data_IF_948569941271
#
_entry.id   IF_948569941271
#
_cell.length_a   1.000
_cell.length_b   1.000
_cell.length_c   1.000
_cell.angle_alpha   90.00
_cell.angle_beta   90.00
_cell.angle_gamma   90.00
#
_symmetry.space_group_name_H-M   'P 1'
#
loop_
_entity.id
_entity.type
_entity.pdbx_description
1 polymer ?
#
# COMPACT_ATOMS: atom_id res chain seq x y z
N UNK A 1 -4.63 -16.01 6.38
CA UNK A 1 -3.84 -14.68 6.31
C UNK A 1 -2.94 -13.87 5.71
N UNK A 2 -2.56 -14.14 4.66
CA UNK A 2 -1.36 -13.78 3.58
C UNK A 2 -2.82 -12.54 2.80
N UNK A 3 -4.17 -13.08 2.63
CA UNK A 3 -5.26 -12.18 1.97
C UNK A 3 -5.58 -11.39 2.81
N UNK A 4 -5.46 -11.52 4.03
CA UNK A 4 -6.48 -10.49 4.93
C UNK A 4 -5.22 -9.32 5.22
N UNK A 5 -3.71 -9.92 5.03
CA UNK A 5 -2.92 -8.57 4.69
C UNK A 5 -2.84 -7.76 3.75
N UNK A 6 -3.09 -8.29 2.52
CA UNK A 6 -3.35 -7.53 1.16
C UNK A 6 -4.64 -7.08 1.34
N UNK A 7 -5.65 -7.34 2.16
CA UNK A 7 -7.07 -6.41 2.15
C UNK A 7 -6.66 -5.39 2.97
N UNK A 8 -6.08 -5.34 4.52
CA UNK A 8 -5.50 -4.33 5.25
C UNK A 8 -5.05 -3.33 4.41
N UNK A 9 -4.12 -3.36 3.76
CA UNK A 9 -2.99 -2.70 2.86
C UNK A 9 -3.65 -1.89 1.85
N UNK A 10 -4.66 -2.21 1.51
CA UNK A 10 -5.49 -1.54 0.17
C UNK A 10 -6.20 -0.59 1.29
N UNK A 11 -7.02 -1.61 2.27
CA UNK A 11 -7.69 -0.45 2.92
C UNK A 11 -7.41 0.50 3.46
N UNK A 12 -6.44 0.56 4.43
CA UNK A 12 -5.21 1.53 4.63
C UNK A 12 -5.21 2.32 3.94
N UNK A 13 -4.75 2.33 2.34
CA UNK A 13 -5.01 3.49 1.18
C UNK A 13 -6.01 4.14 1.06
N UNK A 14 -7.23 3.36 1.18
CA UNK A 14 -8.51 3.74 0.70
C UNK A 14 -9.21 4.62 1.85
N UNK A 15 -8.66 4.60 3.29
CA UNK A 15 -8.82 5.19 4.11
C UNK A 15 -8.25 6.76 4.55
N UNK A 16 -6.94 6.45 3.64
CA UNK A 16 -6.17 7.67 3.49
C UNK A 16 -5.14 7.61 4.82
N UNK A 17 -4.90 6.61 5.49
CA UNK A 17 -4.20 6.56 6.32
C UNK A 17 -2.79 6.15 6.13
N UNK A 18 -1.74 6.70 6.40
CA UNK A 18 -0.50 6.51 6.05
C UNK A 18 0.91 6.24 7.18
N UNK A 19 -0.28 6.44 8.34
CA UNK A 19 0.03 5.57 9.81
C UNK A 19 -0.07 4.09 9.80
N UNK A 20 -1.21 4.03 9.81
CA UNK A 20 -1.65 2.89 9.14
C UNK A 20 -1.08 1.80 8.12
N UNK A 21 -1.11 2.06 7.03
CA UNK A 21 -0.19 1.81 6.09
C UNK A 21 1.03 1.53 6.58
N UNK A 22 1.87 1.99 6.91
CA UNK A 22 3.43 2.30 7.62
C UNK A 22 3.11 1.21 8.48
N UNK A 23 2.43 0.45 9.57
CA UNK A 23 2.21 -0.32 10.65
C UNK A 23 2.56 -2.02 9.54
N UNK A 24 1.48 -1.06 8.52
CA UNK A 24 1.10 -2.84 8.20
C UNK A 24 1.78 -3.01 7.03
N UNK A 25 2.66 -2.25 6.41
CA UNK A 25 3.87 -2.53 5.55
C UNK A 25 4.66 -3.36 6.77
N UNK A 26 5.29 -2.42 7.66
CA UNK A 26 6.23 -3.39 8.85
C UNK A 26 5.76 -4.36 8.67
N UNK A 27 4.41 -4.76 9.18
CA UNK A 27 4.13 -6.17 9.91
C UNK A 27 4.11 -7.22 8.56
N UNK A 28 3.85 -6.69 7.26
CA UNK A 28 4.22 -7.72 6.42
C UNK A 28 5.47 -7.87 5.67
N UNK A 29 6.16 -6.92 6.14
CA UNK A 29 7.89 -7.78 6.04
C UNK A 29 8.42 -8.63 6.72
N UNK A 30 8.05 -8.21 8.31
CA UNK A 30 8.05 -9.19 9.80
C UNK A 30 7.50 -10.56 9.43
N UNK A 31 6.53 -10.62 8.98
CA UNK A 31 5.78 -12.26 8.27
C UNK A 31 5.91 -12.17 7.56
N UNK A 32 7.49 -11.86 6.10
CA UNK A 32 8.05 -12.66 5.46
C UNK A 32 6.87 -12.58 4.04
N UNK A 33 6.16 -11.53 4.19
CA UNK A 33 5.31 -11.62 3.00
C UNK A 33 6.04 -10.90 1.53
N UNK A 34 5.47 -11.15 0.20
CA UNK A 34 6.49 -10.79 -0.52
C UNK A 34 5.91 -9.17 -1.33
N UNK A 35 7.05 -8.76 -0.93
CA UNK A 35 7.22 -6.58 -1.07
C UNK A 35 6.36 -6.89 -2.65
N UNK A 36 6.87 -7.40 -3.79
CA UNK A 36 5.71 -7.00 -4.69
C UNK A 36 4.43 -7.25 -4.69
N UNK A 37 3.86 -8.15 -4.14
CA UNK A 37 2.93 -8.62 -3.96
C UNK A 37 2.04 -7.52 -3.02
N UNK A 38 2.18 -6.96 -1.82
CA UNK A 38 2.10 -5.66 -1.20
C UNK A 38 1.76 -4.47 -1.80
N UNK A 39 3.01 -3.91 -2.82
CA UNK A 39 2.93 -3.11 -3.18
C UNK A 39 1.90 -3.34 -4.61
N UNK A 40 1.41 -4.11 -5.05
CA UNK A 40 0.57 -4.58 -5.92
C UNK A 40 -0.90 -3.76 -5.38
N UNK A 41 -1.33 -4.37 -4.34
CA UNK A 41 -2.40 -4.45 -2.85
C UNK A 41 -2.32 -2.77 -2.72
N UNK A 42 -1.15 -2.23 -2.48
CA UNK A 42 -1.83 -0.76 -1.95
C UNK A 42 -1.74 -0.03 -3.20
N UNK A 43 -1.05 -0.18 -4.46
CA UNK A 43 -1.88 0.36 -6.19
C UNK A 43 -2.90 -0.09 -5.96
N UNK A 44 -3.82 -1.17 -5.90
CA UNK A 44 -5.30 -1.53 -6.06
C UNK A 44 -6.07 -0.37 -5.52
N UNK A 45 -5.68 -0.38 -4.16
CA UNK A 45 -6.40 0.87 -3.15
C UNK A 45 -6.09 2.24 -3.62
N UNK A 46 -5.37 2.78 -4.25
CA UNK A 46 -5.52 4.01 -4.67
C UNK A 46 -5.91 4.19 -6.00
N UNK A 47 -5.90 3.25 -7.02
CA UNK A 47 -6.70 3.12 -8.12
C UNK A 47 -7.96 3.38 -7.73
N UNK A 48 -8.56 2.54 -7.09
CA UNK A 48 -10.12 2.74 -6.29
C UNK A 48 -10.60 3.98 -5.97
N UNK A 49 -9.22 4.61 -5.06
CA UNK A 49 -9.90 5.91 -4.77
C UNK A 49 -10.09 6.80 -6.49
N UNK A 50 -9.04 7.07 -7.17
CA UNK A 50 -8.92 7.65 -8.09
C UNK A 50 -10.26 7.22 -8.73
N UNK A 51 -10.72 6.00 -9.05
CA UNK A 51 -11.85 5.88 -9.62
C UNK A 51 -13.24 6.85 -8.93
N UNK A 52 -13.30 5.99 -7.54
CA UNK A 52 -14.16 7.12 -6.75
C UNK A 52 -14.08 8.54 -7.30
N UNK A 53 -13.22 9.18 -7.20
CA UNK A 53 -12.80 10.45 -7.64
C UNK A 53 -13.65 11.47 -8.68
N UNK A 54 -12.73 10.24 -9.73
CA UNK A 54 -13.31 10.83 -10.91
C UNK A 54 -15.36 10.13 -11.35
N UNK A 55 -15.96 9.38 -10.40
CA UNK A 55 -17.12 9.72 -10.51
C UNK A 55 -17.81 10.34 -9.33
N UNK A 56 -17.05 11.15 -9.01
CA UNK A 56 -17.75 12.48 -7.62
C UNK A 56 -18.13 11.50 -6.29
N UNK A 57 -17.20 10.39 -5.91
CA UNK A 57 -17.87 9.84 -5.03
C UNK A 57 -16.66 10.05 -3.61
N UNK A 58 -15.41 10.54 -4.01
CA UNK A 58 -14.50 11.30 -3.21
C UNK A 58 -14.10 12.67 -3.26
N UNK A 59 -13.22 13.27 -2.60
CA UNK A 59 -12.81 14.70 -2.84
C UNK A 59 -11.29 14.32 -2.81
N UNK A 60 -10.51 15.43 -3.86
CA UNK A 60 -9.36 15.75 -3.97
C UNK A 60 -8.64 15.59 -2.57
N UNK A 61 -8.66 15.99 -1.50
CA UNK A 61 -8.02 15.58 -0.49
C UNK A 61 -7.72 14.21 0.18
N UNK A 62 -9.67 13.21 -0.22
CA UNK A 62 -9.31 11.72 0.11
C UNK A 62 -8.15 11.36 -0.91
N UNK A 63 -8.00 11.25 -1.94
CA UNK A 63 -7.13 11.28 -2.90
C UNK A 63 -5.47 11.93 -2.73
N UNK A 64 -5.32 12.77 -2.10
CA UNK A 64 -4.19 13.00 -2.03
C UNK A 64 -3.34 12.43 -0.39
N UNK A 65 -4.62 12.30 0.73
CA UNK A 65 -4.18 11.26 1.38
C UNK A 65 -3.83 9.85 1.41
N UNK A 66 -4.54 9.36 0.37
CA UNK A 66 -5.00 8.20 -0.38
C UNK A 66 -3.14 7.80 -0.91
N UNK A 67 -2.80 8.63 -1.62
CA UNK A 67 -1.42 8.56 -3.00
C UNK A 67 -0.64 8.89 -1.46
N UNK A 68 -0.71 9.65 -0.04
CA UNK A 68 0.48 9.37 0.58
C UNK A 68 0.44 8.70 1.75
N UNK A 69 -0.39 7.87 2.06
CA UNK A 69 -0.54 6.44 2.19
C UNK A 69 0.27 5.39 1.46
N UNK A 70 0.19 5.69 0.27
CA UNK A 70 0.88 4.57 -0.21
C UNK A 70 2.47 5.17 -0.71
N UNK A 71 3.12 6.38 -0.47
CA UNK A 71 4.12 6.84 -0.58
C UNK A 71 4.76 6.46 1.04
N UNK A 72 4.00 6.33 2.40
CA UNK A 72 4.72 5.91 3.64
C UNK A 72 4.60 4.42 3.50
N UNK A 73 3.86 3.62 2.70
CA UNK A 73 3.96 2.13 2.74
C UNK A 73 5.22 1.39 2.01
N UNK A 74 5.45 2.52 0.57
CA UNK A 74 6.98 2.24 -0.44
C UNK A 74 8.21 2.47 0.45
N UNK A 75 8.16 3.75 1.21
CA UNK A 75 9.55 3.64 2.37
C UNK A 75 9.97 2.58 2.90
N UNK A 76 9.19 1.44 3.19
CA UNK A 76 9.25 0.36 3.37
C UNK A 76 9.62 -0.60 3.11
N UNK A 77 8.45 -1.12 1.53
CA UNK A 77 8.49 -1.91 1.11
C UNK A 77 9.57 -2.12 -0.37
N UNK A 78 9.39 -0.79 -0.86
CA UNK A 78 10.88 -0.61 -1.60
C UNK A 78 12.53 -1.11 -1.34
N UNK A 79 13.12 -0.70 0.13
CA UNK A 79 14.23 -1.45 0.36
C UNK A 79 14.04 -2.96 0.14
N UNK A 80 13.21 -3.40 0.68
CA UNK A 80 12.93 -5.20 0.76
C UNK A 80 12.91 -6.06 -0.44
N UNK A 81 11.75 -4.91 -1.27
CA UNK A 81 12.21 -5.57 -2.97
C UNK A 81 12.91 -5.55 -3.74
N UNK A 82 14.20 -4.48 -3.45
CA UNK A 82 15.43 -4.05 -4.04
C UNK A 82 16.01 -4.94 -3.57
N UNK A 83 16.36 -5.35 -1.94
CA UNK A 83 17.11 -6.33 -1.20
C UNK A 83 17.23 -7.73 -2.10
N UNK A 84 15.64 -7.96 -2.20
CA UNK A 84 15.50 -9.04 -2.77
C UNK A 84 15.94 -9.29 -3.98
N UNK A 85 15.46 -9.14 -4.82
CA UNK A 85 15.97 -9.17 -6.59
C UNK A 85 17.48 -8.51 -6.45
N UNK A 86 18.48 -8.16 -5.59
CA UNK A 86 19.90 -8.18 -5.39
C UNK A 86 20.73 -10.03 -4.80
N UNK A 87 19.54 -10.20 -4.58
CA UNK A 87 19.94 -11.64 -3.47
C UNK A 87 19.91 -12.72 -4.92
N UNK A 88 19.12 -12.61 -6.14
CA UNK A 88 19.52 -13.88 -7.29
C UNK A 88 20.20 -13.31 -8.27
N UNK A 89 21.17 -12.49 -8.20
CA UNK A 89 22.41 -12.53 -8.68
C UNK A 89 24.01 -13.25 -8.34
#
# INVERSE_FOLDING_TARGET
>A
MTVEMHEKLAQAVIDGDPVRAKALALEAVEKGLDARACITELTKGVQHIGKLHSEGGCSLLDLLNSASAVKVALTILEPVLNKSENREI
#
